data_IF_366276580063
#
_entry.id   IF_366276580063
#
_cell.length_a   1.000
_cell.length_b   1.000
_cell.length_c   1.000
_cell.angle_alpha   90.00
_cell.angle_beta   90.00
_cell.angle_gamma   90.00
#
_symmetry.space_group_name_H-M   'P 1'
#
loop_
_entity.id
_entity.type
_entity.pdbx_description
1 polymer ?
#
# COMPACT_ATOMS: atom_id res chain seq x y z
N UNK A 1 17.38 8.53 3.77
CA UNK A 1 17.75 7.13 3.56
C UNK A 1 16.67 6.65 2.62
N UNK A 2 17.29 5.91 1.36
CA UNK A 2 16.67 5.28 0.02
C UNK A 2 15.63 4.03 1.00
N UNK A 3 14.71 3.89 0.54
CA UNK A 3 13.78 2.87 1.22
C UNK A 3 13.86 1.59 0.98
N UNK A 4 15.48 1.23 1.28
CA UNK A 4 15.67 -0.08 0.52
C UNK A 4 15.37 -1.31 0.98
N UNK A 5 15.25 -2.46 0.45
CA UNK A 5 15.35 -3.64 1.19
C UNK A 5 16.10 -4.63 0.45
N UNK A 6 17.19 -5.56 1.14
CA UNK A 6 18.17 -6.43 0.65
C UNK A 6 17.31 -7.95 0.41
N UNK A 7 17.63 -8.65 -1.14
CA UNK A 7 16.88 -9.88 -1.34
C UNK A 7 18.37 -10.72 -2.08
N UNK A 8 17.79 -11.85 -1.44
CA UNK A 8 18.87 -12.86 -1.89
C UNK A 8 17.68 -13.94 -2.95
N UNK A 9 18.23 -15.24 -3.12
CA UNK A 9 17.71 -16.17 -4.20
C UNK A 9 16.67 -17.08 -3.01
N UNK A 10 16.37 -16.55 -1.90
CA UNK A 10 16.55 -17.68 -0.84
C UNK A 10 14.69 -16.45 0.11
N UNK A 11 14.83 -15.36 -0.64
CA UNK A 11 13.81 -14.44 0.11
C UNK A 11 12.27 -14.43 -0.97
N UNK A 12 11.08 -14.65 -0.24
CA UNK A 12 9.91 -14.89 -0.87
C UNK A 12 9.45 -13.28 -0.48
N UNK A 13 9.28 -12.98 -2.30
CA UNK A 13 8.54 -11.71 -2.42
C UNK A 13 6.76 -11.74 -2.93
N UNK A 14 6.15 -11.07 -2.20
CA UNK A 14 4.75 -11.46 -2.71
C UNK A 14 4.52 -10.25 -3.70
N UNK A 15 3.54 -10.35 -4.50
CA UNK A 15 3.47 -9.28 -5.53
C UNK A 15 2.34 -8.53 -5.49
N UNK A 16 1.48 -7.52 -5.50
CA UNK A 16 0.63 -6.81 -5.66
C UNK A 16 0.02 -6.44 -7.33
N UNK A 17 -0.51 -7.33 -8.32
CA UNK A 17 -1.37 -6.82 -9.35
C UNK A 17 -2.40 -6.11 -9.54
N UNK A 18 -2.79 -6.01 -10.27
CA UNK A 18 -4.45 -5.53 -10.70
C UNK A 18 -4.83 -6.05 -11.59
N UNK A 19 -5.99 -6.42 -11.61
CA UNK A 19 -7.34 -6.75 -12.43
C UNK A 19 -7.62 -5.95 -13.48
N UNK A 20 -8.18 -5.57 -14.98
CA UNK A 20 -8.90 -4.52 -15.46
C UNK A 20 -9.91 -5.49 -16.27
N UNK A 21 -10.33 -6.87 -16.21
CA UNK A 21 -11.48 -7.29 -16.34
C UNK A 21 -12.46 -7.47 -15.18
N UNK A 22 -12.01 -7.31 -14.35
CA UNK A 22 -13.31 -8.21 -13.22
C UNK A 22 -13.53 -6.86 -12.55
N UNK A 23 -14.84 -6.52 -12.60
CA UNK A 23 -15.40 -5.53 -11.42
C UNK A 23 -15.22 -5.40 -10.06
N UNK A 24 -14.58 -4.54 -9.42
CA UNK A 24 -14.38 -4.89 -7.62
C UNK A 24 -15.75 -4.73 -6.96
N UNK A 25 -15.72 -5.68 -5.81
CA UNK A 25 -16.41 -5.70 -5.22
C UNK A 25 -15.25 -6.62 -3.62
N UNK A 26 -16.66 -6.76 -2.61
CA UNK A 26 -16.03 -7.28 -1.23
C UNK A 26 -15.51 -8.55 -1.83
N UNK A 27 -15.40 -9.25 -2.80
CA UNK A 27 -14.27 -10.73 -2.46
C UNK A 27 -13.09 -10.18 -3.64
N UNK A 28 -13.07 -9.48 -4.33
CA UNK A 28 -12.13 -8.97 -5.38
C UNK A 28 -10.91 -8.40 -5.15
N UNK A 29 -10.84 -8.14 -3.55
CA UNK A 29 -9.98 -7.30 -2.89
C UNK A 29 -8.31 -8.07 -3.27
N UNK A 30 -8.22 -9.12 -3.44
CA UNK A 30 -6.98 -10.05 -3.91
C UNK A 30 -6.89 -10.07 -5.24
N UNK A 31 -7.71 -9.40 -6.29
CA UNK A 31 -7.35 -9.33 -7.22
C UNK A 31 -6.39 -8.07 -7.86
N UNK A 32 -6.62 -6.55 -6.48
CA UNK A 32 -5.85 -5.74 -6.96
C UNK A 32 -5.15 -4.97 -5.40
N UNK A 33 -4.69 -6.22 -5.08
CA UNK A 33 -3.70 -6.39 -3.39
C UNK A 33 -3.22 -7.34 -3.00
N UNK A 34 -2.18 -7.66 -2.36
CA UNK A 34 -1.32 -8.45 -1.53
C UNK A 34 -0.78 -8.15 -0.33
N UNK A 35 -0.52 -8.95 0.72
CA UNK A 35 -0.58 -8.82 2.09
C UNK A 35 0.16 -10.07 2.95
N UNK A 36 0.95 -9.54 4.11
CA UNK A 36 0.88 -10.55 4.89
C UNK A 36 1.54 -9.95 6.83
N UNK A 37 1.58 -10.71 7.25
CA UNK A 37 1.76 -10.41 8.91
C UNK A 37 3.43 -11.41 9.19
N UNK A 38 3.72 -11.88 8.10
CA UNK A 38 5.15 -12.92 8.13
C UNK A 38 6.30 -11.85 8.34
N UNK A 39 7.25 -12.07 9.26
CA UNK A 39 8.39 -11.09 9.29
C UNK A 39 9.05 -11.18 7.63
N UNK A 40 10.11 -10.38 7.44
CA UNK A 40 11.09 -10.41 6.32
C UNK A 40 10.31 -11.02 4.97
N UNK A 41 9.52 -10.73 5.14
CA UNK A 41 8.44 -11.05 3.43
C UNK A 41 7.60 -9.88 3.05
N UNK A 42 8.93 -9.01 2.14
CA UNK A 42 8.01 -7.66 1.26
C UNK A 42 6.84 -8.20 0.51
N UNK A 43 6.21 -7.45 0.31
CA UNK A 43 5.09 -7.16 -0.47
C UNK A 43 4.77 -5.87 -1.02
N UNK A 44 5.38 -6.11 -2.79
CA UNK A 44 5.58 -4.83 -3.06
C UNK A 44 4.87 -4.78 -5.05
N UNK A 45 4.26 -3.51 -5.05
CA UNK A 45 4.10 -3.50 -6.46
C UNK A 45 5.14 -2.96 -7.55
N UNK A 46 4.71 -2.49 -8.52
CA UNK A 46 5.74 -1.43 -9.70
C UNK A 46 5.27 -1.65 -10.74
N UNK A 47 5.44 -1.07 -12.06
CA UNK A 47 4.73 -0.06 -13.24
C UNK A 47 4.14 0.97 -12.55
N UNK A 48 4.25 1.46 -11.71
CA UNK A 48 2.96 2.35 -11.74
C UNK A 48 3.41 4.04 -12.31
N UNK A 49 2.85 3.21 -13.96
CA UNK A 49 2.65 4.59 -14.51
C UNK A 49 1.70 6.07 -14.08
N UNK A 50 0.37 5.28 -14.80
CA UNK A 50 -1.16 5.62 -14.45
C UNK A 50 -1.83 5.55 -13.50
N UNK A 51 -1.15 3.79 -12.94
CA UNK A 51 -1.84 3.07 -12.26
C UNK A 51 -1.15 3.68 -10.28
N UNK A 52 -1.74 4.14 -9.49
CA UNK A 52 -1.74 4.25 -7.93
C UNK A 52 -1.23 3.03 -6.93
N UNK A 53 -0.46 3.65 -5.82
CA UNK A 53 0.41 2.32 -5.16
C UNK A 53 0.03 2.67 -4.31
N UNK A 54 -1.02 2.05 -2.93
CA UNK A 54 -0.83 2.36 -1.66
C UNK A 54 -0.69 1.28 -1.05
N UNK A 55 0.41 1.48 -0.07
CA UNK A 55 1.28 0.54 0.69
C UNK A 55 0.57 0.79 2.03
N UNK A 56 0.42 -0.10 3.27
CA UNK A 56 -0.12 0.12 4.71
C UNK A 56 0.85 -0.66 5.22
N UNK A 57 1.08 -0.01 6.12
CA UNK A 57 1.98 -0.44 7.51
C UNK A 57 0.84 -0.71 8.72
N UNK A 58 0.87 -1.57 9.31
CA UNK A 58 0.10 -1.85 10.67
C UNK A 58 0.98 -2.52 11.59
N UNK A 59 1.57 -1.62 12.42
CA UNK A 59 2.15 -2.08 13.75
C UNK A 59 1.44 -1.99 15.24
N UNK A 60 1.59 -3.64 15.86
CA UNK A 60 0.97 -3.04 16.91
C UNK A 60 1.76 -2.85 18.31
N UNK A 61 1.50 -1.54 18.55
CA UNK A 61 2.41 -1.00 19.94
C UNK A 61 1.94 -1.27 20.71
N UNK A 62 2.60 -1.20 21.93
CA UNK A 62 2.31 -1.14 22.96
C UNK A 62 1.98 -0.28 23.83
N UNK A 63 0.43 0.31 24.25
CA UNK A 63 0.71 1.63 24.64
C UNK A 63 0.97 2.34 25.53
N UNK A 64 1.52 1.96 26.45
CA UNK A 64 2.30 2.74 27.65
C UNK A 64 3.61 3.11 27.26
N UNK A 65 4.42 1.83 26.31
CA UNK A 65 5.97 2.01 26.13
C UNK A 65 6.28 2.67 24.70
N UNK A 66 5.41 2.21 23.49
CA UNK A 66 5.20 2.41 22.06
C UNK A 66 6.10 1.36 21.51
N UNK A 67 6.93 0.20 22.07
CA UNK A 67 7.41 -0.45 21.76
C UNK A 67 6.40 -1.45 20.64
N UNK A 68 7.15 -2.22 19.55
CA UNK A 68 6.69 -2.51 19.21
C UNK A 68 6.85 -4.05 19.43
N UNK A 69 5.38 -4.70 19.13
CA UNK A 69 4.84 -6.15 19.51
C UNK A 69 4.35 -6.87 18.42
N UNK A 70 4.76 -8.02 18.47
CA UNK A 70 4.46 -9.32 17.41
C UNK A 70 2.92 -8.75 16.79
N UNK A 71 2.69 -9.36 16.19
CA UNK A 71 0.79 -9.17 15.35
C UNK A 71 0.77 -7.61 14.11
N UNK A 72 2.36 -7.36 13.79
CA UNK A 72 2.29 -6.29 12.54
C UNK A 72 1.70 -6.98 11.20
N UNK A 73 0.96 -6.10 10.26
CA UNK A 73 0.82 -6.70 8.73
C UNK A 73 0.74 -5.41 8.20
N UNK A 74 1.27 -6.09 6.53
CA UNK A 74 1.29 -5.11 5.79
C UNK A 74 0.61 -5.38 4.82
N UNK A 75 0.58 -4.31 3.62
CA UNK A 75 -0.81 -4.72 2.39
C UNK A 75 -0.30 -4.01 1.44
N UNK A 76 -0.27 -4.07 0.33
CA UNK A 76 0.15 -3.39 -0.85
C UNK A 76 -1.23 -3.46 -2.08
N UNK A 77 -1.48 -2.56 -2.28
CA UNK A 77 -2.51 -2.12 -3.42
C UNK A 77 -2.40 -1.84 -4.54
N UNK A 78 -2.25 -2.11 -5.86
CA UNK A 78 -2.51 -1.27 -7.21
C UNK A 78 -3.38 -1.42 -7.69
N UNK A 79 -3.58 0.33 -7.66
CA UNK A 79 -5.19 0.19 -8.28
C UNK A 79 -5.21 1.27 -9.60
N UNK A 80 -5.61 0.24 -10.39
CA UNK A 80 -6.14 1.15 -11.65
C UNK A 80 -6.83 2.86 -11.78
N UNK A 81 -6.55 3.66 -12.35
CA UNK A 81 -7.16 4.84 -12.49
C UNK A 81 -8.64 4.80 -12.43
N UNK A 82 -9.07 5.73 -11.21
CA UNK A 82 -10.74 5.67 -11.15
C UNK A 82 -11.59 5.78 -12.11
N UNK A 83 -11.23 6.73 -13.27
CA UNK A 83 -11.39 6.92 -14.24
C UNK A 83 -11.98 5.42 -15.28
N UNK A 84 -11.75 4.52 -14.57
CA UNK A 84 -12.31 2.85 -15.41
C UNK A 84 -13.72 2.86 -14.44
N UNK A 85 -14.25 3.34 -14.62
CA UNK A 85 -16.10 3.42 -13.76
C UNK A 85 -16.29 1.72 -13.90
N UNK A 86 -16.03 1.45 -15.19
CA UNK A 86 -16.47 -0.17 -15.26
C UNK A 86 -16.09 -1.17 -14.46
N UNK A 87 -15.05 -0.58 -13.72
CA UNK A 87 -14.18 -1.55 -12.46
C UNK A 87 -14.94 -1.22 -10.96
N UNK A 88 -15.69 -0.09 -11.02
CA UNK A 88 -16.38 0.12 -9.95
C UNK A 88 -15.31 0.63 -8.82
N UNK A 89 -14.88 1.84 -8.91
CA UNK A 89 -13.74 2.63 -8.26
C UNK A 89 -14.42 3.03 -6.44
N UNK A 90 -15.79 3.28 -6.82
CA UNK A 90 -16.30 3.11 -4.79
C UNK A 90 -16.21 2.02 -4.32
N UNK A 91 -16.75 0.66 -4.86
CA UNK A 91 -16.43 -0.56 -4.00
C UNK A 91 -14.64 -0.68 -4.14
N UNK A 92 -13.20 -0.41 -4.29
CA UNK A 92 -12.14 0.18 -4.20
C UNK A 92 -12.31 0.56 -2.95
N UNK A 93 -13.11 1.80 -2.80
CA UNK A 93 -12.43 2.47 -1.61
C UNK A 93 -13.45 2.15 -0.36
N UNK A 94 -14.49 1.42 -0.86
CA UNK A 94 -14.68 0.68 0.28
C UNK A 94 -14.27 -0.32 1.23
N UNK A 95 -13.39 -0.47 0.15
CA UNK A 95 -12.81 -1.90 0.37
C UNK A 95 -11.43 -1.34 1.22
N UNK A 96 -10.87 -0.57 0.39
CA UNK A 96 -9.50 -0.24 1.43
C UNK A 96 -10.27 0.52 3.22
N UNK A 97 -11.33 1.25 2.65
CA UNK A 97 -11.81 1.72 3.93
C UNK A 97 -12.14 0.31 5.05
N UNK A 98 -12.73 -0.70 4.42
CA UNK A 98 -13.10 -2.09 5.10
C UNK A 98 -11.74 -2.09 5.51
N UNK A 99 -11.01 -2.67 5.04
CA UNK A 99 -9.16 -2.71 5.18
C UNK A 99 -8.63 -2.32 6.35
N UNK A 100 -8.90 -0.80 6.44
CA UNK A 100 -8.26 -0.11 7.61
C UNK A 100 -8.91 0.11 8.71
N UNK A 101 -10.60 0.12 8.70
CA UNK A 101 -11.11 0.06 10.08
C UNK A 101 -11.26 -1.29 10.66
N UNK A 102 -11.07 -2.45 10.31
CA UNK A 102 -10.48 -4.03 10.30
C UNK A 102 -9.35 -4.22 11.31
N UNK A 103 -8.46 -3.31 10.21
CA UNK A 103 -6.89 -3.44 11.05
C UNK A 103 -7.26 -2.98 12.43
N UNK A 104 -7.56 -1.43 12.60
CA UNK A 104 -7.73 -0.66 13.48
C UNK A 104 -8.53 -1.07 14.71
N UNK A 105 -9.43 -2.45 14.42
CA UNK A 105 -10.48 -3.16 15.40
C UNK A 105 -9.78 -3.83 16.44
N UNK A 106 -8.32 -4.23 15.27
CA UNK A 106 -7.55 -5.49 16.13
C UNK A 106 -6.05 -4.88 16.81
N UNK A 107 -6.75 -3.22 16.92
CA UNK A 107 -6.05 -2.94 18.06
C UNK A 107 -4.35 -1.67 17.48
N UNK A 108 -4.38 -2.00 15.69
CA UNK A 108 -3.37 -1.97 15.36
C UNK A 108 -3.31 -0.80 15.24
N UNK A 109 -2.12 0.09 15.04
CA UNK A 109 -1.56 1.77 14.54
C UNK A 109 -1.32 1.88 12.87
N UNK A 110 -1.92 2.95 12.09
CA UNK A 110 -1.98 2.12 10.59
C UNK A 110 -0.99 3.55 10.06
N UNK A 111 0.08 3.34 8.81
CA UNK A 111 0.79 4.03 8.88
C UNK A 111 0.31 3.67 6.89
N UNK A 112 0.54 4.67 6.13
CA UNK A 112 0.11 4.76 4.61
C UNK A 112 1.23 5.19 3.74
N UNK A 113 1.75 4.90 2.76
CA UNK A 113 2.36 5.57 1.68
C UNK A 113 1.64 5.39 0.49
N UNK A 114 2.07 6.46 -0.53
CA UNK A 114 1.57 6.59 -1.91
C UNK A 114 2.50 6.71 -3.06
N UNK A 115 2.55 6.05 -4.33
CA UNK A 115 3.50 6.21 -5.22
C UNK A 115 2.82 5.98 -6.08
N UNK A 116 2.94 6.59 -7.67
CA UNK A 116 2.88 6.33 -9.24
C UNK A 116 2.17 7.60 -9.55
N UNK A 117 1.03 7.47 -10.53
CA UNK A 117 0.50 8.51 -11.36
C UNK A 117 1.09 8.34 -12.27
N UNK A 118 0.39 9.68 -13.53
CA UNK A 118 0.57 10.52 -14.40
C UNK A 118 1.12 12.02 -13.77
N UNK A 119 2.87 12.37 -14.22
CA UNK A 119 2.85 13.13 -14.04
C UNK A 119 1.90 14.39 -14.32
N UNK A 120 1.41 14.69 -14.99
CA UNK A 120 0.82 14.83 -16.22
C UNK A 120 -0.81 14.49 -16.28
N UNK A 121 -1.77 15.45 -16.35
CA UNK A 121 -2.87 14.93 -16.82
C UNK A 121 -4.09 14.34 -15.44
N UNK A 122 -5.39 14.41 -15.78
CA UNK A 122 -6.38 13.70 -14.40
C UNK A 122 -6.39 12.61 -14.13
N UNK A 123 -6.02 12.30 -15.04
CA UNK A 123 -6.47 10.48 -14.94
C UNK A 123 -6.24 9.80 -13.86
N UNK A 124 -4.87 9.92 -13.54
CA UNK A 124 -3.93 9.50 -12.16
C UNK A 124 -4.95 10.60 -11.00
N UNK A 125 -4.86 11.95 -10.87
CA UNK A 125 -5.05 12.62 -10.50
C UNK A 125 -6.53 12.55 -9.30
N UNK A 126 -7.48 12.33 -10.09
CA UNK A 126 -8.62 12.10 -9.22
C UNK A 126 -8.77 10.93 -8.44
N UNK A 127 -7.89 10.14 -8.74
CA UNK A 127 -7.36 9.03 -8.11
C UNK A 127 -7.00 8.78 -7.10
N UNK A 128 -5.49 9.61 -6.69
CA UNK A 128 -4.83 10.04 -5.90
C UNK A 128 -5.43 10.70 -4.98
N UNK A 129 -6.08 12.33 -4.81
CA UNK A 129 -6.94 12.81 -4.36
C UNK A 129 -7.95 12.25 -3.19
N UNK A 130 -9.01 11.12 -4.01
CA UNK A 130 -9.62 10.41 -3.63
C UNK A 130 -9.26 8.92 -2.55
N UNK A 131 -8.34 8.94 -2.71
CA UNK A 131 -7.57 7.99 -1.64
C UNK A 131 -6.84 9.21 -0.66
N UNK A 132 -5.98 10.24 -0.56
CA UNK A 132 -5.85 11.11 0.02
C UNK A 132 -7.03 11.57 0.61
N UNK A 133 -8.18 11.83 0.94
CA UNK A 133 -9.36 12.17 1.22
C UNK A 133 -10.03 11.00 2.17
N UNK A 134 -10.18 9.73 1.49
CA UNK A 134 -9.98 8.82 2.39
C UNK A 134 -9.30 8.69 3.80
N UNK A 135 -7.99 8.87 3.43
CA UNK A 135 -7.06 8.37 4.40
C UNK A 135 -7.52 9.64 5.69
N UNK A 136 -7.36 10.77 5.06
CA UNK A 136 -7.74 12.22 5.64
C UNK A 136 -9.28 11.57 6.72
N UNK A 137 -10.35 11.77 6.09
CA UNK A 137 -11.44 10.69 6.52
C UNK A 137 -11.41 9.86 7.71
N UNK A 138 -10.79 8.80 7.29
CA UNK A 138 -10.40 8.07 8.40
C UNK A 138 -9.10 8.18 9.34
N UNK A 139 -8.37 9.60 9.46
CA UNK A 139 -7.55 9.64 10.32
C UNK A 139 -6.26 8.97 9.82
N UNK A 140 -5.84 8.51 8.85
CA UNK A 140 -5.31 7.39 8.81
C UNK A 140 -3.33 8.84 8.19
N UNK A 141 -2.16 8.79 9.21
CA UNK A 141 -1.42 9.30 8.65
C UNK A 141 -0.86 8.71 7.10
N UNK A 142 -0.20 9.66 6.35
CA UNK A 142 0.25 9.31 5.61
C UNK A 142 1.80 10.14 5.61
N UNK A 143 2.63 8.64 5.44
CA UNK A 143 3.69 8.86 5.64
C UNK A 143 4.68 9.36 4.86
N UNK A 144 4.17 9.57 3.00
CA UNK A 144 4.66 9.99 2.34
C UNK A 144 3.82 9.96 0.59
N UNK A 145 3.65 10.99 0.28
CA UNK A 145 2.98 10.96 -1.22
C UNK A 145 4.02 10.92 -2.20
N UNK A 146 4.63 10.43 -3.19
CA UNK A 146 4.71 10.44 -4.57
C UNK A 146 3.56 10.37 -5.28
N UNK A 147 2.68 10.31 -5.44
CA UNK A 147 1.94 10.06 -6.71
C UNK A 147 1.82 11.60 -7.77
N UNK A 148 1.69 11.67 -8.66
CA UNK A 148 1.34 12.47 -9.77
C UNK A 148 2.19 13.27 -9.99
N UNK A 149 2.29 15.04 -9.92
CA UNK A 149 3.42 15.77 -9.60
C UNK A 149 4.64 15.67 -8.69
N UNK A 150 3.90 14.88 -7.65
CA UNK A 150 4.99 14.64 -6.53
C UNK A 150 6.01 13.55 -6.75
N UNK A 151 5.91 12.43 -8.06
CA UNK A 151 6.47 11.96 -8.52
C UNK A 151 8.08 12.00 -8.86
N UNK A 152 9.01 11.85 -8.19
CA UNK A 152 10.55 12.02 -8.61
C UNK A 152 11.03 11.27 -9.77
N UNK A 153 10.66 9.74 -9.34
CA UNK A 153 11.42 8.34 -9.88
C UNK A 153 10.08 7.38 -10.10
N UNK A 154 10.58 6.34 -11.20
CA UNK A 154 9.51 5.29 -11.45
C UNK A 154 10.46 4.01 -10.93
N UNK A 155 9.88 3.89 -9.44
CA UNK A 155 10.27 3.20 -8.39
C UNK A 155 9.22 2.06 -8.01
N UNK A 156 9.64 1.24 -7.54
CA UNK A 156 8.17 -0.01 -6.90
C UNK A 156 7.62 0.77 -5.53
N UNK A 157 6.89 0.35 -5.07
CA UNK A 157 6.32 0.43 -3.79
C UNK A 157 5.82 -0.98 -3.18
N UNK A 158 6.62 -0.38 -1.99
CA UNK A 158 6.08 -2.11 -0.41
C UNK A 158 5.93 -1.38 0.28
N UNK A 159 6.05 -2.80 1.42
CA UNK A 159 6.28 -2.58 2.89
C UNK A 159 6.77 -4.23 2.92
N UNK A 160 7.43 -4.38 4.12
CA UNK A 160 7.78 -5.12 4.99
C UNK A 160 8.28 -5.07 6.34
N UNK A 161 7.63 -6.51 7.36
CA UNK A 161 7.19 -6.43 8.80
C UNK A 161 8.99 -6.95 9.08
N UNK A 162 10.13 -6.26 9.85
CA UNK A 162 11.38 -6.12 10.32
C UNK A 162 11.45 -7.62 11.30
N UNK A 163 12.59 -7.93 11.46
CA UNK A 163 12.57 -8.58 12.71
C UNK A 163 12.63 -8.18 14.44
N UNK A 164 12.50 -6.92 13.88
CA UNK A 164 11.93 -5.95 15.44
C UNK A 164 10.51 -5.42 15.33
N UNK A 165 9.64 -6.22 14.04
CA UNK A 165 8.42 -6.23 14.32
C UNK A 165 8.24 -4.96 13.72
N UNK A 166 9.37 -4.04 12.88
CA UNK A 166 8.59 -2.78 12.88
C UNK A 166 8.04 -2.93 11.63
N UNK A 167 6.95 -2.37 10.79
CA UNK A 167 6.52 -2.18 9.74
C UNK A 167 7.12 -0.93 8.31
N UNK A 168 7.88 -1.86 7.24
CA UNK A 168 9.29 -0.41 6.78
C UNK A 168 8.47 -0.45 5.43
N UNK A 169 8.19 1.10 4.74
CA UNK A 169 8.36 1.04 3.30
C UNK A 169 9.35 0.57 2.45
N UNK A 170 8.99 0.19 1.65
CA UNK A 170 9.97 0.25 0.46
C UNK A 170 9.78 0.46 -0.83
N UNK A 171 10.92 1.02 -1.43
CA UNK A 171 11.39 1.58 -2.75
C UNK A 171 12.10 1.16 -3.96
N UNK A 172 13.38 0.23 -3.70
CA UNK A 172 13.89 -0.38 -3.89
C UNK A 172 14.10 -1.68 -3.56
N UNK A 173 14.58 -2.85 -4.20
CA UNK A 173 15.06 -4.29 -4.03
C UNK A 173 16.42 -4.05 -4.43
N UNK A 174 17.16 -4.67 -3.22
CA UNK A 174 18.69 -4.81 -3.80
C UNK A 174 19.20 -6.20 -3.78
N UNK A 175 19.86 -6.87 -4.67
CA UNK A 175 20.29 -7.81 -4.52
C UNK A 175 21.60 -8.43 -4.11
N UNK A 176 21.49 -9.51 -3.11
CA UNK A 176 22.52 -9.58 -2.54
C UNK A 176 23.29 -10.70 -2.58
#
# INVERSE_FOLDING_TARGET
MDKCFEIDRNTVVKVAGFNGFTPNDEGTRHLYSAGTSQINMPVITDNMTACIAVACAAENLNDDSGERMPGAQVRVFHLLPFHHEELAPEQVLESLRGYLRNVRAQGLTIRVAMHGGDRKGDFSVSTAEALKELFAGEGIPLEFDETCSNRSSDTLLGAVILDDNSAHFIKHLVAV
#
